data_IF_315286106608
#
_entry.id   IF_315286106608
#
_cell.length_a   1.000
_cell.length_b   1.000
_cell.length_c   1.000
_cell.angle_alpha   90.00
_cell.angle_beta   90.00
_cell.angle_gamma   90.00
#
_symmetry.space_group_name_H-M   'P 1'
#
loop_
_entity.id
_entity.type
_entity.pdbx_description
1 polymer ?
#
# COMPACT_ATOMS: atom_id res chain seq x y z
N UNK A 1 9.61 -13.60 7.51
CA UNK A 1 10.14 -12.51 6.44
C UNK A 1 9.56 -11.19 6.36
N UNK A 2 9.57 -9.99 7.30
CA UNK A 2 9.13 -8.90 7.75
C UNK A 2 8.48 -8.16 6.80
N UNK A 3 7.52 -8.26 5.84
CA UNK A 3 7.19 -7.45 5.08
C UNK A 3 6.05 -6.64 5.52
N UNK A 4 5.54 -5.30 4.81
CA UNK A 4 4.28 -4.86 4.89
C UNK A 4 3.79 -4.98 3.72
N UNK A 5 2.58 -5.00 3.36
CA UNK A 5 2.11 -4.86 2.43
C UNK A 5 0.83 -4.33 2.69
N UNK A 6 0.44 -3.00 2.21
CA UNK A 6 -0.76 -2.18 1.83
C UNK A 6 -1.04 -2.15 0.08
N UNK A 7 -2.57 -2.46 0.26
CA UNK A 7 -3.63 -2.00 -0.81
C UNK A 7 -4.81 -1.12 -1.22
N UNK A 8 -4.27 0.16 -1.99
CA UNK A 8 -5.57 0.70 -2.12
C UNK A 8 -6.30 0.28 -3.58
N UNK A 9 -7.37 1.12 -3.60
CA UNK A 9 -8.50 0.87 -4.28
C UNK A 9 -8.83 2.48 -4.69
N UNK A 10 -9.11 2.84 -6.04
CA UNK A 10 -9.91 4.08 -6.38
C UNK A 10 -10.96 3.42 -7.66
N UNK A 11 -12.25 3.42 -7.57
CA UNK A 11 -13.46 3.66 -7.92
C UNK A 11 -13.98 4.77 -8.51
N UNK A 12 -13.80 5.37 -10.06
CA UNK A 12 -14.90 5.85 -10.02
C UNK A 12 -15.35 6.05 -11.88
N UNK A 13 -16.49 4.98 -11.57
CA UNK A 13 -17.44 4.64 -12.89
C UNK A 13 -18.05 5.57 -13.77
N UNK A 14 -18.11 6.71 -13.40
CA UNK A 14 -18.96 7.70 -13.87
C UNK A 14 -17.64 8.13 -15.09
N UNK A 15 -16.03 7.70 -14.17
CA UNK A 15 -15.19 8.24 -15.77
C UNK A 15 -14.61 6.97 -16.10
N UNK A 16 -15.06 5.55 -15.78
CA UNK A 16 -14.73 4.31 -16.46
C UNK A 16 -13.08 4.36 -15.74
N UNK A 17 -12.86 4.81 -14.43
CA UNK A 17 -11.68 4.18 -13.83
C UNK A 17 -11.44 3.53 -12.96
N UNK A 18 -11.27 2.51 -12.98
CA UNK A 18 -10.76 1.59 -11.74
C UNK A 18 -9.58 0.89 -11.35
N UNK A 19 -8.79 1.79 -10.47
CA UNK A 19 -7.74 1.96 -10.20
C UNK A 19 -7.20 0.95 -8.92
N UNK A 20 -5.95 0.22 -9.04
CA UNK A 20 -5.59 -0.21 -7.81
C UNK A 20 -3.71 0.36 -8.00
N UNK A 21 -3.39 0.32 -6.57
CA UNK A 21 -1.83 0.39 -5.75
C UNK A 21 -1.47 0.02 -5.18
N UNK A 22 -0.98 -0.82 -4.94
CA UNK A 22 -0.19 -1.63 -4.50
C UNK A 22 1.48 -1.48 -3.92
N UNK A 23 1.74 -1.65 -2.58
CA UNK A 23 2.86 -1.43 -1.99
C UNK A 23 3.25 -2.64 -1.10
N UNK A 24 4.24 -3.25 -1.15
CA UNK A 24 5.22 -3.83 -0.43
C UNK A 24 6.26 -3.34 0.03
N UNK A 25 6.59 -3.43 1.57
CA UNK A 25 8.21 -3.23 1.89
C UNK A 25 8.65 -4.14 2.63
N UNK A 26 10.10 -4.17 2.72
CA UNK A 26 10.63 -5.25 3.53
C UNK A 26 11.97 -5.32 3.36
N UNK A 27 12.73 -6.37 4.20
CA UNK A 27 13.70 -6.33 4.05
C UNK A 27 14.10 -7.55 3.65
N UNK A 28 15.48 -7.91 2.75
CA UNK A 28 16.08 -8.84 1.97
C UNK A 28 16.64 -9.69 2.76
N UNK A 29 17.36 -10.65 2.22
CA UNK A 29 17.96 -11.08 2.60
C UNK A 29 19.66 -10.78 2.78
N UNK A 30 19.79 -10.28 2.54
CA UNK A 30 21.01 -8.94 2.36
C UNK A 30 20.91 -7.90 3.35
N UNK A 31 19.87 -7.72 4.11
CA UNK A 31 19.29 -6.71 4.94
C UNK A 31 19.51 -4.99 4.67
N UNK A 32 18.89 -5.46 3.19
CA UNK A 32 18.34 -4.54 2.50
C UNK A 32 17.40 -3.86 2.60
N UNK A 33 16.65 -2.72 2.63
CA UNK A 33 15.45 -2.12 2.42
C UNK A 33 14.92 -2.43 1.24
N UNK A 34 13.46 -2.75 0.79
CA UNK A 34 12.93 -2.82 -0.56
C UNK A 34 11.80 -2.09 -0.19
N UNK A 35 10.96 -1.80 -1.31
CA UNK A 35 10.05 -0.93 -1.60
C UNK A 35 9.75 -1.65 -3.25
N UNK A 36 8.65 -2.80 -3.38
CA UNK A 36 7.60 -2.82 -4.77
C UNK A 36 6.03 -2.19 -4.72
N UNK A 37 5.90 -1.70 -6.01
CA UNK A 37 4.93 -1.19 -5.74
C UNK A 37 4.44 -1.40 -7.60
N UNK A 38 3.32 -1.76 -7.23
CA UNK A 38 2.53 -2.64 -8.20
C UNK A 38 1.25 -1.51 -8.27
N UNK A 39 1.11 -1.17 -9.48
CA UNK A 39 -0.29 -0.25 -9.98
C UNK A 39 -0.79 -0.41 -11.40
N UNK A 40 -2.07 -0.25 -11.52
CA UNK A 40 -3.11 -0.53 -12.66
C UNK A 40 -4.38 -0.92 -12.92
N UNK A 41 -5.05 -1.49 -13.33
CA UNK A 41 -6.74 -1.50 -13.60
C UNK A 41 -7.34 -2.56 -12.38
N UNK A 42 -8.24 -2.37 -11.77
CA UNK A 42 -8.21 -3.09 -10.85
C UNK A 42 -8.54 -4.73 -11.58
N UNK A 43 -8.25 -5.83 -10.82
CA UNK A 43 -8.48 -7.09 -11.39
C UNK A 43 -7.70 -7.59 -12.96
N UNK A 44 -6.53 -6.72 -12.97
CA UNK A 44 -5.71 -6.92 -13.94
C UNK A 44 -4.18 -7.34 -12.79
N UNK A 45 -3.10 -7.92 -13.76
CA UNK A 45 -1.68 -7.83 -12.67
C UNK A 45 -0.80 -6.51 -12.64
N UNK A 46 -1.74 -5.43 -13.26
CA UNK A 46 -0.55 -4.04 -13.23
C UNK A 46 0.60 -4.40 -13.75
N UNK A 47 1.66 -2.84 -13.27
CA UNK A 47 2.71 -2.66 -13.35
C UNK A 47 3.42 -2.70 -12.00
N UNK A 48 4.54 -3.51 -12.16
CA UNK A 48 5.77 -3.69 -10.61
C UNK A 48 6.84 -2.95 -11.16
N UNK A 49 7.13 -1.67 -10.18
CA UNK A 49 8.20 -1.43 -10.22
C UNK A 49 9.04 -1.36 -8.46
N UNK A 50 10.26 -1.64 -9.00
CA UNK A 50 11.19 -2.02 -7.32
C UNK A 50 12.27 -0.62 -6.98
N UNK A 51 12.24 -0.78 -5.86
CA UNK A 51 13.18 0.35 -5.33
C UNK A 51 14.03 -0.27 -3.60
N UNK A 52 15.20 0.11 -3.86
CA UNK A 52 15.81 -0.86 -2.93
C UNK A 52 16.50 1.21 -2.15
N UNK A 53 16.66 0.75 -0.69
CA UNK A 53 17.01 1.81 -0.08
C UNK A 53 18.49 1.51 0.99
N UNK A 54 19.26 1.92 1.58
CA UNK A 54 20.47 2.05 2.41
C UNK A 54 19.01 1.84 3.90
N UNK A 55 18.09 2.24 3.86
CA UNK A 55 17.25 2.39 5.61
C UNK A 55 15.86 1.95 5.67
N UNK A 56 15.66 1.85 6.85
CA UNK A 56 13.79 1.74 6.87
C UNK A 56 13.56 2.71 6.87
N UNK A 57 13.81 4.09 7.53
CA UNK A 57 13.59 5.64 7.60
C UNK A 57 13.43 5.77 6.12
N UNK A 58 14.50 5.92 4.74
CA UNK A 58 14.12 5.90 3.51
C UNK A 58 12.78 5.02 2.96
N UNK A 59 12.70 3.92 3.00
CA UNK A 59 11.33 2.92 2.25
C UNK A 59 10.85 3.63 3.44
N UNK A 60 10.30 3.86 4.28
CA UNK A 60 8.55 4.28 5.06
C UNK A 60 8.80 5.80 4.52
N UNK A 61 9.78 6.44 4.51
CA UNK A 61 9.62 8.11 3.96
C UNK A 61 9.08 7.85 2.38
N UNK A 62 9.47 6.99 1.78
CA UNK A 62 8.88 6.45 0.22
C UNK A 62 7.55 6.52 0.30
N UNK A 63 7.55 5.19 1.11
CA UNK A 63 5.45 4.79 1.21
C UNK A 63 5.25 5.72 1.81
N UNK A 64 5.34 6.69 2.50
CA UNK A 64 4.74 7.68 3.07
C UNK A 64 4.23 8.29 1.96
N UNK A 65 5.28 9.18 1.15
CA UNK A 65 4.84 10.27 -0.02
C UNK A 65 4.14 9.29 -1.24
N UNK A 66 4.16 8.01 -1.10
CA UNK A 66 2.82 7.49 -1.91
C UNK A 66 1.69 6.96 -1.67
N UNK A 67 1.78 7.07 0.03
CA UNK A 67 0.11 7.56 0.26
C UNK A 67 -0.23 8.72 0.21
N UNK A 68 0.62 9.44 0.61
CA UNK A 68 -0.32 11.31 0.30
C UNK A 68 -0.42 11.48 -1.42
N UNK A 69 0.16 11.08 -2.09
CA UNK A 69 0.24 11.01 -3.17
C UNK A 69 -1.34 10.65 -3.56
N UNK A 70 -1.85 9.48 -3.04
CA UNK A 70 -3.04 8.83 -3.44
C UNK A 70 -4.17 9.28 -2.89
N UNK A 71 -3.93 10.03 -1.71
CA UNK A 71 -4.64 11.03 -1.21
C UNK A 71 -5.34 11.89 -1.54
N UNK A 72 -4.27 12.65 -2.13
CA UNK A 72 -4.47 13.60 -2.99
C UNK A 72 -5.36 13.85 -4.51
N UNK A 73 -5.17 12.48 -4.57
CA UNK A 73 -5.47 12.25 -6.42
C UNK A 73 -7.28 11.97 -6.93
N UNK A 74 -8.12 12.41 -5.51
CA UNK A 74 -9.70 11.75 -6.15
C UNK A 74 -9.87 12.50 -7.20
N UNK A 75 -9.83 13.88 -8.16
CA UNK A 75 -9.72 14.46 -9.18
C UNK A 75 -9.23 13.63 -10.32
N UNK A 76 -8.30 12.93 -10.14
CA UNK A 76 -7.77 11.94 -11.56
C UNK A 76 -8.39 10.92 -11.44
N UNK A 77 -8.72 9.74 -10.59
CA UNK A 77 -9.50 8.58 -10.57
C UNK A 77 -10.40 7.81 -9.66
N UNK A 78 -11.08 9.29 -9.23
CA UNK A 78 -11.60 8.80 -7.43
C UNK A 78 -10.78 8.80 -6.57
N UNK A 79 -11.03 8.41 -5.44
CA UNK A 79 -10.57 8.64 -3.87
C UNK A 79 -10.21 7.42 -3.91
N UNK A 80 -8.75 6.88 -3.56
CA UNK A 80 -8.19 6.00 -3.16
C UNK A 80 -8.63 5.59 -1.68
N UNK A 81 -8.80 4.15 -1.84
CA UNK A 81 -9.67 3.75 -0.58
C UNK A 81 -8.71 2.75 0.30
N UNK A 82 -8.50 2.42 1.26
CA UNK A 82 -7.63 1.06 1.96
C UNK A 82 -8.62 -0.42 1.76
N UNK A 83 -7.99 -1.14 1.04
CA UNK A 83 -8.58 -2.74 1.14
C UNK A 83 -7.99 -3.49 1.48
N UNK A 84 -6.81 -3.33 1.73
CA UNK A 84 -5.93 -4.67 2.82
C UNK A 84 -4.72 -3.99 3.23
N UNK A 85 -4.79 -4.18 4.67
CA UNK A 85 -2.97 -3.89 4.77
C UNK A 85 -2.84 -4.95 6.02
N UNK A 86 -1.84 -5.35 5.57
CA UNK A 86 -0.84 -7.35 6.35
C UNK A 86 0.21 -6.51 6.62
N UNK A 87 0.86 -7.52 7.40
CA UNK A 87 2.08 -7.69 7.63
C UNK A 87 2.76 -9.09 7.54
N UNK A 88 3.69 -9.40 7.15
CA UNK A 88 4.05 -10.93 6.77
C UNK A 88 3.54 -11.88 7.95
N UNK A 89 3.91 -13.26 7.76
CA UNK A 89 3.29 -14.42 8.04
C UNK A 89 3.92 -14.58 10.44
N UNK A 90 5.45 -13.85 10.16
CA UNK A 90 5.90 -13.78 11.36
C UNK A 90 5.37 -12.43 12.90
N UNK A 91 4.25 -12.16 12.10
CA UNK A 91 3.84 -10.93 12.84
C UNK A 91 5.33 -9.67 13.34
N UNK A 92 4.79 -8.49 12.39
CA UNK A 92 5.53 -7.57 13.18
C UNK A 92 5.75 -6.85 14.62
N UNK A 93 7.31 -6.85 14.88
CA UNK A 93 7.42 -6.50 16.01
C UNK A 93 7.42 -5.22 16.10
N UNK A 94 8.13 -4.31 14.94
CA UNK A 94 8.71 -2.81 14.54
C UNK A 94 7.42 -1.96 14.53
N UNK A 95 7.77 -1.41 15.62
CA UNK A 95 6.81 -0.49 16.16
C UNK A 95 6.53 0.37 14.97
N UNK A 96 7.49 1.06 14.09
CA UNK A 96 7.10 1.77 12.96
C UNK A 96 6.46 1.13 11.91
N UNK A 97 6.72 0.21 11.46
CA UNK A 97 5.98 -0.03 10.22
C UNK A 97 4.78 -0.53 10.84
N UNK A 98 4.41 -0.84 11.66
CA UNK A 98 2.97 -1.12 12.56
C UNK A 98 2.20 0.10 12.54
N UNK A 99 2.71 1.65 13.01
CA UNK A 99 2.54 2.62 12.68
C UNK A 99 1.63 3.11 11.63
N UNK A 100 2.57 2.53 10.61
CA UNK A 100 2.75 3.47 8.67
C UNK A 100 1.27 2.51 8.53
N UNK A 101 0.98 1.06 9.24
CA UNK A 101 0.23 0.59 8.87
C UNK A 101 -1.28 1.11 9.59
N UNK A 102 -1.86 1.84 10.75
CA UNK A 102 -2.61 2.38 11.62
C UNK A 102 -2.45 4.07 10.33
N UNK A 103 -1.47 4.74 10.41
CA UNK A 103 -1.27 5.74 9.78
C UNK A 103 -2.04 5.74 8.54
N UNK A 104 -2.28 4.31 7.57
CA UNK A 104 -2.23 4.30 6.03
C UNK A 104 -4.13 3.82 6.52
N UNK A 105 -4.34 3.33 7.10
CA UNK A 105 -5.87 2.67 7.68
C UNK A 105 -6.39 4.59 8.40
N UNK A 106 -5.84 5.22 9.52
CA UNK A 106 -6.72 6.70 9.08
C UNK A 106 -7.14 7.69 8.57
N UNK A 107 -5.26 7.49 7.26
CA UNK A 107 -5.93 8.33 6.46
C UNK A 107 -6.38 8.06 5.12
N UNK A 108 -6.84 6.78 4.74
CA UNK A 108 -7.44 6.15 3.52
C UNK A 108 -8.76 5.26 3.54
N UNK A 109 -9.15 5.51 5.23
CA UNK A 109 -10.46 4.98 5.55
C UNK A 109 -11.70 5.82 5.70
N UNK A 110 -12.65 6.16 4.79
CA UNK A 110 -13.81 7.01 5.13
C UNK A 110 -15.36 6.15 5.49
N UNK A 111 -15.60 6.77 6.79
CA UNK A 111 -16.34 5.96 7.22
C UNK A 111 -18.10 5.19 6.49
N UNK A 112 -17.41 3.97 6.09
CA UNK A 112 -18.93 3.45 4.61
C UNK A 112 -18.32 1.96 4.71
N UNK A 113 -18.87 1.35 5.72
CA UNK A 113 -19.52 -0.19 6.02
C UNK A 113 -19.14 -0.73 4.77
N UNK A 114 -17.73 -1.49 4.57
CA UNK A 114 -17.86 -2.53 3.81
C UNK A 114 -16.29 -3.54 4.41
N UNK A 115 -16.68 -4.74 4.18
CA UNK A 115 -15.80 -5.45 4.76
C UNK A 115 -14.50 -5.31 4.60
N UNK A 116 -13.27 -5.12 5.03
CA UNK A 116 -11.77 -5.50 5.07
C UNK A 116 -11.12 -6.30 3.84
N UNK A 117 -10.57 -6.47 3.13
CA UNK A 117 -10.48 -8.18 2.48
C UNK A 117 -9.12 -8.28 2.73
N UNK A 118 -8.81 -9.53 3.20
CA UNK A 118 -7.81 -10.14 3.59
C UNK A 118 -6.76 -10.09 2.67
N UNK A 119 -5.47 -9.56 2.47
CA UNK A 119 -4.84 -9.73 1.44
C UNK A 119 -4.41 -11.01 0.96
N UNK A 120 -4.73 -11.54 -0.09
CA UNK A 120 -4.28 -13.25 -0.26
C UNK A 120 -2.88 -12.86 -1.21
N UNK A 121 -1.68 -13.22 -0.45
CA UNK A 121 -0.31 -13.08 -1.02
C UNK A 121 -0.18 -14.30 -1.74
N UNK A 122 -0.22 -13.75 -3.33
CA UNK A 122 0.35 -14.97 -4.11
C UNK A 122 1.69 -13.96 -4.68
#
# INVERSE_FOLDING_TARGET
MEELAILLEACAPRLNRHRFWRVRMGRDLFGRWYARVTFGRIRRSGRTLGYDFGSQEEAEAFVRAGLKRRRGAPRRCGAYRLIGASTGPDGLTDEKMVALIFWAVATHTEDSNGPLQLLDVS
#
